data_IF_349463651783
#
_entry.id   IF_349463651783
#
_cell.length_a   1.000
_cell.length_b   1.000
_cell.length_c   1.000
_cell.angle_alpha   90.00
_cell.angle_beta   90.00
_cell.angle_gamma   90.00
#
_symmetry.space_group_name_H-M   'P 1'
#
loop_
_entity.id
_entity.type
_entity.pdbx_description
1 polymer ?
#
# COMPACT_ATOMS: atom_id res chain seq x y z
N UNK A 1 24.89 -3.25 0.57
CA UNK A 1 24.39 -4.45 1.08
C UNK A 1 25.08 -5.29 0.70
N UNK A 2 24.79 -5.70 -0.74
CA UNK A 2 25.60 -6.78 -1.97
C UNK A 2 26.92 -6.99 -1.24
N UNK A 3 27.53 -5.99 -1.16
CA UNK A 3 29.46 -6.53 -0.52
C UNK A 3 29.14 -7.11 0.60
N UNK A 4 28.77 -6.57 1.47
CA UNK A 4 28.55 -7.43 3.03
C UNK A 4 27.95 -8.67 2.73
N UNK A 5 26.95 -8.64 2.09
CA UNK A 5 26.70 -10.18 2.22
C UNK A 5 27.50 -10.96 1.51
N UNK A 6 28.36 -10.68 -0.01
CA UNK A 6 28.68 -11.54 -0.80
C UNK A 6 30.31 -11.70 0.59
N UNK A 7 30.53 -10.59 1.63
CA UNK A 7 31.63 -10.66 2.45
C UNK A 7 31.13 -11.99 3.78
N UNK A 8 29.84 -12.00 4.00
CA UNK A 8 29.59 -12.79 5.22
C UNK A 8 29.10 -14.25 4.91
N UNK A 9 28.58 -14.48 3.72
CA UNK A 9 28.37 -15.88 3.40
C UNK A 9 29.19 -16.42 2.26
N UNK A 10 30.01 -16.04 1.38
CA UNK A 10 31.39 -16.47 0.31
C UNK A 10 30.29 -16.98 -0.89
N UNK A 11 29.01 -17.24 -1.02
CA UNK A 11 28.61 -18.14 -1.89
C UNK A 11 27.33 -17.12 -2.30
N UNK A 12 27.34 -16.69 -3.97
CA UNK A 12 26.63 -16.01 -4.31
C UNK A 12 24.96 -16.04 -4.13
N UNK A 13 24.62 -15.42 -3.29
CA UNK A 13 23.02 -15.33 -3.27
C UNK A 13 21.82 -15.11 -5.01
N UNK A 14 21.72 -16.14 -5.10
CA UNK A 14 20.89 -16.18 -6.93
C UNK A 14 19.84 -14.90 -6.41
N UNK A 15 19.63 -14.20 -6.74
CA UNK A 15 18.63 -13.19 -6.69
C UNK A 15 18.76 -11.98 -6.22
N UNK A 16 19.84 -12.23 -5.27
CA UNK A 16 20.08 -10.89 -4.88
C UNK A 16 20.37 -9.56 -5.78
N UNK A 17 21.21 -10.12 -6.44
CA UNK A 17 21.89 -8.78 -7.65
C UNK A 17 20.58 -8.52 -8.67
N UNK A 18 19.46 -9.28 -8.52
CA UNK A 18 18.20 -8.98 -9.49
C UNK A 18 17.48 -8.02 -8.88
N UNK A 19 17.11 -8.18 -7.12
CA UNK A 19 16.22 -7.72 -6.38
C UNK A 19 16.85 -6.35 -6.07
N UNK A 20 18.48 -6.10 -5.89
CA UNK A 20 18.65 -4.48 -5.76
C UNK A 20 18.87 -4.09 -7.07
N UNK A 21 19.13 -4.67 -8.20
CA UNK A 21 19.04 -3.90 -9.25
C UNK A 21 17.33 -3.50 -9.93
N UNK A 22 16.51 -4.38 -9.79
CA UNK A 22 15.17 -3.87 -9.71
C UNK A 22 14.72 -2.79 -9.21
N UNK A 23 14.68 -2.75 -7.85
CA UNK A 23 14.23 -1.86 -7.13
C UNK A 23 15.11 -0.29 -7.22
N UNK A 24 16.32 -0.47 -7.69
CA UNK A 24 17.13 0.20 -8.17
C UNK A 24 16.57 1.62 -9.48
N UNK A 25 16.18 0.26 -10.40
CA UNK A 25 15.77 1.19 -11.23
C UNK A 25 14.18 1.28 -11.19
N UNK A 26 13.47 0.76 -10.69
CA UNK A 26 12.04 1.22 -10.32
C UNK A 26 12.43 2.57 -9.40
N UNK A 27 13.28 2.88 -8.18
CA UNK A 27 13.29 4.02 -7.51
C UNK A 27 13.92 5.13 -9.07
N UNK A 28 14.94 4.83 -9.82
CA UNK A 28 15.48 5.14 -11.01
C UNK A 28 14.23 5.58 -11.99
N UNK A 29 13.23 4.96 -12.06
CA UNK A 29 11.69 5.55 -13.09
C UNK A 29 11.01 6.02 -12.34
N UNK A 30 10.83 6.04 -11.03
CA UNK A 30 9.92 7.24 -9.96
C UNK A 30 10.58 8.79 -10.00
N UNK A 31 12.14 8.32 -9.95
CA UNK A 31 12.92 9.48 -10.09
C UNK A 31 12.90 10.55 -11.27
N UNK A 32 13.27 9.95 -12.47
CA UNK A 32 12.80 10.47 -13.75
C UNK A 32 11.89 10.72 -14.02
N UNK A 33 10.39 10.38 -13.45
CA UNK A 33 9.15 10.45 -13.48
C UNK A 33 8.94 11.99 -12.81
N UNK A 34 9.50 12.17 -11.70
CA UNK A 34 9.28 13.75 -11.35
C UNK A 34 9.55 14.88 -12.87
N UNK A 35 10.06 14.55 -13.36
CA UNK A 35 10.47 15.23 -14.53
C UNK A 35 9.41 15.74 -16.17
N UNK A 36 8.63 14.60 -15.88
CA UNK A 36 7.23 14.34 -16.65
C UNK A 36 6.09 15.14 -16.14
N UNK A 37 5.20 15.24 -17.13
CA UNK A 37 3.64 15.56 -16.45
C UNK A 37 2.99 14.78 -15.72
N UNK A 38 2.24 15.80 -15.16
CA UNK A 38 1.24 14.81 -14.07
C UNK A 38 0.51 13.39 -14.67
N UNK A 39 0.18 14.01 -16.18
CA UNK A 39 -0.39 12.88 -16.76
C UNK A 39 0.37 11.52 -16.77
N UNK A 40 1.49 11.46 -16.92
CA UNK A 40 2.42 10.57 -16.81
C UNK A 40 2.67 10.02 -16.03
N UNK A 41 2.26 10.31 -14.76
CA UNK A 41 3.04 9.97 -13.87
C UNK A 41 2.23 8.53 -13.18
N UNK A 42 0.96 7.97 -13.60
CA UNK A 42 0.31 6.95 -13.61
C UNK A 42 1.00 6.29 -14.68
N UNK A 43 1.75 6.11 -15.29
CA UNK A 43 2.26 5.31 -16.74
C UNK A 43 3.96 4.91 -16.02
N UNK A 44 4.29 6.06 -15.16
CA UNK A 44 5.56 5.77 -14.32
C UNK A 44 5.75 5.14 -13.25
N UNK A 45 4.09 5.35 -13.12
CA UNK A 45 4.07 4.30 -11.47
C UNK A 45 3.99 2.69 -12.02
N UNK A 46 3.08 2.64 -12.74
CA UNK A 46 3.13 1.65 -13.85
C UNK A 46 4.17 0.79 -13.92
N UNK A 47 4.97 1.67 -14.67
CA UNK A 47 6.04 1.19 -14.82
C UNK A 47 7.18 0.64 -13.88
N UNK A 48 7.33 1.68 -13.32
CA UNK A 48 7.99 1.38 -11.68
C UNK A 48 8.11 0.25 -11.13
N UNK A 49 6.37 0.16 -10.84
CA UNK A 49 6.19 -1.18 -10.22
C UNK A 49 6.27 -2.61 -11.07
N UNK A 50 5.85 -2.46 -12.16
CA UNK A 50 6.07 -3.47 -13.14
C UNK A 50 7.85 -3.89 -13.01
N UNK A 51 8.58 -3.12 -12.91
CA UNK A 51 9.60 -3.32 -13.03
C UNK A 51 10.52 -3.90 -12.02
N UNK A 52 10.22 -3.21 -10.35
CA UNK A 52 10.32 -3.82 -9.50
C UNK A 52 9.64 -5.05 -9.30
N UNK A 53 8.85 -5.18 -9.43
CA UNK A 53 7.39 -6.88 -8.79
C UNK A 53 8.15 -7.81 -10.24
N UNK A 54 8.28 -7.47 -11.56
CA UNK A 54 8.49 -8.63 -12.22
C UNK A 54 9.52 -9.82 -11.88
N UNK A 55 10.81 -9.23 -11.08
CA UNK A 55 11.75 -10.60 -10.78
C UNK A 55 11.35 -11.29 -9.88
N UNK A 56 10.40 -10.58 -8.94
CA UNK A 56 9.47 -11.43 -7.63
C UNK A 56 8.30 -12.28 -8.44
N UNK A 57 7.77 -11.65 -9.07
CA UNK A 57 6.96 -12.67 -9.99
C UNK A 57 7.72 -13.91 -10.87
N UNK A 58 8.38 -13.60 -11.74
CA UNK A 58 8.93 -14.72 -12.15
C UNK A 58 10.16 -15.93 -11.16
N UNK A 59 10.67 -14.85 -10.28
CA UNK A 59 10.77 -15.83 -8.96
C UNK A 59 9.89 -16.80 -8.55
N UNK A 60 8.56 -16.54 -8.47
CA UNK A 60 7.31 -17.27 -7.57
C UNK A 60 6.79 -18.32 -9.00
N UNK A 61 7.01 -18.02 -9.93
CA UNK A 61 6.21 -19.00 -11.30
C UNK A 61 7.42 -19.81 -11.43
N UNK A 62 8.78 -19.80 -11.43
CA UNK A 62 10.02 -20.47 -11.44
C UNK A 62 10.29 -21.51 -10.71
N UNK A 63 10.08 -21.29 -9.25
CA UNK A 63 10.17 -23.03 -8.39
C UNK A 63 11.53 -22.79 -7.89
N UNK A 64 11.89 -21.26 -7.80
CA UNK A 64 13.49 -21.99 -7.51
C UNK A 64 13.86 -21.94 -5.76
N UNK A 65 14.64 -22.77 -6.01
CA UNK A 65 15.27 -23.45 -4.91
C UNK A 65 14.94 -23.18 -3.25
N UNK A 66 15.06 -23.74 -2.35
CA UNK A 66 15.09 -23.46 -1.49
C UNK A 66 16.38 -23.06 -0.66
N UNK A 67 17.29 -22.80 -1.43
CA UNK A 67 18.53 -22.67 -0.62
C UNK A 67 19.14 -21.55 0.39
N UNK A 68 17.93 -20.63 0.77
CA UNK A 68 17.81 -19.47 2.02
C UNK A 68 16.59 -19.66 2.80
N UNK A 69 16.59 -20.31 3.82
CA UNK A 69 15.37 -20.62 4.39
C UNK A 69 15.07 -19.40 5.36
N UNK A 70 14.26 -18.56 4.54
CA UNK A 70 13.71 -17.12 5.02
C UNK A 70 13.23 -17.53 6.27
N UNK A 71 13.43 -17.26 7.51
CA UNK A 71 12.27 -17.50 8.38
C UNK A 71 11.55 -16.39 8.93
N UNK A 72 9.95 -17.34 8.61
CA UNK A 72 9.33 -16.50 8.64
C UNK A 72 8.74 -15.45 9.21
N UNK A 73 9.04 -15.54 11.00
CA UNK A 73 9.14 -14.60 11.68
C UNK A 73 9.73 -13.18 11.76
N UNK A 74 11.24 -13.45 11.50
CA UNK A 74 11.77 -12.38 10.75
C UNK A 74 11.43 -11.65 9.17
N UNK A 75 10.90 -12.41 8.66
CA UNK A 75 10.14 -11.30 7.12
C UNK A 75 9.18 -11.02 8.14
N UNK A 76 8.06 -11.59 8.64
CA UNK A 76 7.16 -10.87 9.46
C UNK A 76 7.43 -9.86 9.87
N UNK A 77 8.27 -9.77 11.17
CA UNK A 77 8.64 -8.36 12.22
C UNK A 77 9.49 -7.32 10.96
N UNK A 78 10.33 -8.17 9.75
CA UNK A 78 10.98 -6.48 8.68
C UNK A 78 9.82 -5.91 8.34
N UNK A 79 8.82 -6.64 7.40
CA UNK A 79 7.79 -6.59 6.85
C UNK A 79 6.61 -4.91 7.73
N UNK A 80 6.54 -5.73 9.00
CA UNK A 80 5.56 -5.25 9.55
C UNK A 80 6.42 -3.35 9.94
N UNK A 81 8.03 -3.69 10.47
CA UNK A 81 8.25 -2.42 10.61
C UNK A 81 8.30 -1.80 9.06
N UNK A 82 8.13 -2.31 8.19
CA UNK A 82 8.50 -1.16 6.82
C UNK A 82 6.89 -0.57 6.36
N UNK A 83 6.04 -0.93 7.06
CA UNK A 83 4.75 -0.60 7.14
C UNK A 83 4.40 0.48 7.89
N UNK A 84 5.10 0.49 9.20
CA UNK A 84 5.14 1.05 9.95
C UNK A 84 5.81 2.67 9.75
N UNK A 85 7.17 2.49 8.94
CA UNK A 85 7.59 3.22 8.49
C UNK A 85 6.95 4.14 7.40
N UNK A 86 6.48 3.46 6.74
CA UNK A 86 5.97 4.49 5.39
C UNK A 86 4.66 5.04 6.02
N UNK A 87 3.69 4.36 6.74
CA UNK A 87 2.86 5.28 7.61
C UNK A 87 3.29 6.40 8.25
N UNK A 88 4.59 6.17 9.00
CA UNK A 88 5.43 7.63 10.05
C UNK A 88 5.57 8.70 8.62
N UNK A 89 6.16 7.92 7.47
CA UNK A 89 6.64 9.02 6.60
C UNK A 89 5.53 9.98 5.61
N UNK A 90 4.51 9.34 5.62
CA UNK A 90 3.08 9.74 5.25
C UNK A 90 2.25 10.78 6.34
N UNK A 91 2.59 10.69 7.73
CA UNK A 91 2.25 11.58 8.58
C UNK A 91 3.50 12.80 8.72
N UNK A 92 4.83 12.35 8.61
CA UNK A 92 5.65 13.40 8.74
C UNK A 92 5.26 14.36 7.58
N UNK A 93 5.43 13.75 6.60
CA UNK A 93 5.26 14.63 4.65
C UNK A 93 4.33 15.04 4.95
N UNK A 94 2.73 14.99 5.54
CA UNK A 94 1.63 15.88 5.77
C UNK A 94 2.12 17.22 6.52
N UNK A 95 2.86 16.86 7.83
CA UNK A 95 2.92 17.51 8.93
C UNK A 95 3.80 18.63 8.07
N UNK A 96 4.90 18.20 7.25
CA UNK A 96 5.64 19.10 6.70
C UNK A 96 4.80 20.37 5.57
N UNK A 97 4.27 19.50 5.09
CA UNK A 97 3.22 20.08 4.00
C UNK A 97 2.32 21.26 4.28
N UNK A 98 1.89 20.95 5.86
CA UNK A 98 0.80 22.00 6.61
C UNK A 98 1.64 23.16 7.19
N UNK A 99 2.93 22.48 7.54
CA UNK A 99 3.75 23.80 8.20
C UNK A 99 4.37 24.58 7.63
N UNK A 100 4.03 24.73 5.85
CA UNK A 100 4.54 25.05 5.05
C UNK A 100 3.62 25.75 4.24
N UNK A 101 2.32 25.84 4.71
CA UNK A 101 1.38 26.42 3.77
C UNK A 101 0.83 27.32 4.64
N UNK A 102 0.82 28.76 4.00
CA UNK A 102 0.54 29.81 4.79
C UNK A 102 -0.45 30.56 4.83
N UNK A 103 -1.37 30.15 3.58
CA UNK A 103 -3.05 29.85 3.55
C UNK A 103 -3.49 28.81 2.82
N UNK A 104 -4.94 28.76 3.21
CA UNK A 104 -5.85 27.93 2.54
C UNK A 104 -5.82 26.45 2.78
N UNK A 105 -5.14 26.15 3.85
CA UNK A 105 -4.93 24.80 4.15
C UNK A 105 -6.39 23.94 4.95
N UNK A 106 -6.54 23.16 4.64
CA UNK A 106 -7.84 22.30 4.87
C UNK A 106 -7.41 21.14 6.13
N UNK A 107 -7.67 22.04 7.27
CA UNK A 107 -7.81 20.81 8.56
C UNK A 107 -8.81 19.53 8.88
N UNK A 108 -9.91 19.95 8.11
CA UNK A 108 -10.49 18.87 8.15
C UNK A 108 -9.81 17.47 7.14
N UNK A 109 -9.00 17.49 6.44
CA UNK A 109 -8.40 16.39 5.45
C UNK A 109 -7.32 16.06 6.33
N UNK A 110 -6.52 17.24 7.00
CA UNK A 110 -5.75 16.64 7.87
C UNK A 110 -5.82 15.43 8.80
N UNK A 111 -7.42 15.58 9.50
CA UNK A 111 -7.33 14.73 10.32
C UNK A 111 -8.26 13.41 10.04
N UNK A 112 -8.81 13.88 8.91
CA UNK A 112 -9.11 12.51 7.95
C UNK A 112 -8.31 11.50 7.93
N UNK A 113 -6.82 12.08 7.43
CA UNK A 113 -5.71 11.21 7.41
C UNK A 113 -4.97 10.61 8.28
N UNK A 114 -5.14 11.23 9.43
CA UNK A 114 -4.72 11.23 10.43
C UNK A 114 -5.41 9.77 10.75
N UNK A 115 -7.04 9.74 11.03
CA UNK A 115 -7.53 8.54 10.84
C UNK A 115 -7.91 7.64 10.38
N UNK A 116 -7.13 7.90 8.92
CA UNK A 116 -7.01 7.24 8.18
C UNK A 116 -5.65 6.24 8.35
N UNK A 117 -4.46 6.95 8.52
CA UNK A 117 -3.37 6.22 8.99
C UNK A 117 -3.31 5.30 10.28
N UNK A 118 -4.17 5.91 11.55
CA UNK A 118 -4.65 4.79 12.36
C UNK A 118 -4.96 3.89 12.32
N UNK A 119 -6.31 3.86 11.58
CA UNK A 119 -7.31 2.46 10.93
C UNK A 119 -6.44 1.80 10.29
N UNK A 120 -6.01 2.52 9.67
CA UNK A 120 -5.10 1.06 8.42
C UNK A 120 -4.14 0.23 9.02
N UNK A 121 -3.40 1.42 10.70
CA UNK A 121 -2.18 0.49 11.43
C UNK A 121 -3.16 -0.28 12.01
N UNK A 122 -3.78 -0.07 12.53
CA UNK A 122 -4.76 -0.61 13.45
C UNK A 122 -5.38 -2.42 12.85
N UNK A 123 -5.97 -1.85 11.33
CA UNK A 123 -6.28 -2.87 10.71
C UNK A 123 -5.47 -4.05 10.39
N UNK A 124 -4.45 -3.58 9.86
CA UNK A 124 -3.00 -4.19 9.78
C UNK A 124 -2.51 -4.87 10.81
N UNK A 125 -2.25 -4.58 11.96
CA UNK A 125 -1.09 -5.35 12.84
C UNK A 125 -2.47 -5.93 13.84
N UNK A 126 -3.70 -5.52 13.86
CA UNK A 126 -4.94 -6.41 14.24
C UNK A 126 -5.18 -7.95 13.72
N UNK A 127 -5.29 -7.64 12.29
CA UNK A 127 -5.84 -8.49 11.42
C UNK A 127 -4.89 -9.65 10.59
N UNK A 128 -3.99 -8.60 9.89
CA UNK A 128 -2.59 -9.57 8.71
C UNK A 128 -1.90 -9.90 9.97
N UNK A 129 -0.68 -9.01 10.43
CA UNK A 129 0.30 -9.08 11.73
C UNK A 129 0.14 -10.19 12.50
N UNK A 130 -1.30 -9.91 12.93
CA UNK A 130 -1.03 -11.05 14.85
C UNK A 130 -1.06 -12.69 13.92
N UNK A 131 -1.68 -13.31 12.72
CA UNK A 131 -1.78 -14.34 12.45
C UNK A 131 -0.35 -15.24 12.43
N UNK A 132 -0.06 -16.31 12.98
CA UNK A 132 1.31 -16.99 12.68
C UNK A 132 1.06 -17.67 11.18
N UNK A 133 1.89 -17.92 10.19
CA UNK A 133 1.99 -18.36 9.06
C UNK A 133 2.16 -19.48 8.68
N UNK A 134 1.63 -20.15 7.76
CA UNK A 134 2.16 -21.09 7.20
C UNK A 134 3.67 -21.10 6.44
N UNK A 135 5.05 -21.94 6.83
CA UNK A 135 6.21 -21.41 6.16
C UNK A 135 6.74 -22.04 4.89
N UNK A 136 5.50 -22.10 4.16
CA UNK A 136 5.52 -22.39 2.55
C UNK A 136 5.62 -21.21 1.48
N UNK A 137 7.47 -21.48 1.22
CA UNK A 137 7.74 -20.36 0.40
C UNK A 137 7.29 -19.79 -0.32
N UNK A 138 6.32 -20.50 -1.83
CA UNK A 138 5.36 -19.82 -2.09
C UNK A 138 4.27 -18.36 -1.81
N UNK A 139 4.52 -18.79 -0.67
CA UNK A 139 2.84 -18.27 0.11
C UNK A 139 4.02 -17.11 0.74
N UNK A 140 5.57 -16.98 1.02
CA UNK A 140 5.84 -15.90 1.60
C UNK A 140 6.33 -14.83 0.36
N UNK A 141 6.72 -15.32 -1.01
CA UNK A 141 6.95 -14.66 -2.19
C UNK A 141 5.68 -13.61 -2.22
N UNK A 142 4.61 -14.52 -2.27
CA UNK A 142 3.03 -13.86 -2.45
C UNK A 142 2.85 -12.73 -1.33
N UNK A 143 3.25 -12.77 -0.54
CA UNK A 143 3.27 -12.02 1.26
C UNK A 143 4.02 -10.93 1.04
N UNK A 144 5.10 -10.88 0.35
CA UNK A 144 5.92 -10.02 0.12
C UNK A 144 5.63 -8.68 -1.10
N UNK A 145 4.94 -9.67 -1.82
CA UNK A 145 4.29 -9.03 -3.01
C UNK A 145 3.35 -7.72 -2.87
N UNK A 146 2.10 -8.62 -1.83
CA UNK A 146 1.09 -7.70 -1.80
C UNK A 146 1.42 -6.61 -0.77
N UNK A 147 3.00 -6.81 0.05
CA UNK A 147 2.82 -5.43 0.68
C UNK A 147 3.82 -4.85 0.37
N UNK A 148 4.56 -4.64 -0.93
CA UNK A 148 4.46 -3.82 -1.99
C UNK A 148 3.58 -3.33 -2.95
N UNK A 149 2.62 -3.54 -3.15
CA UNK A 149 1.36 -3.25 -3.44
C UNK A 149 0.68 -2.35 -2.64
N UNK A 150 0.60 -2.76 -1.45
CA UNK A 150 0.11 -2.51 -0.04
C UNK A 150 0.82 -0.61 0.28
N UNK A 151 2.12 -0.63 0.34
CA UNK A 151 3.19 0.59 0.60
C UNK A 151 2.72 1.39 -0.52
N UNK A 152 3.27 0.63 -1.80
CA UNK A 152 2.69 2.18 -2.82
C UNK A 152 1.31 2.91 -2.68
N UNK A 153 0.50 1.78 -2.83
CA UNK A 153 -1.05 2.42 -2.45
C UNK A 153 -1.17 3.75 -1.65
N UNK A 154 -0.68 3.23 -0.02
CA UNK A 154 -0.18 4.15 0.43
C UNK A 154 0.37 5.28 0.96
N UNK A 155 1.87 4.96 0.27
CA UNK A 155 2.27 6.12 -0.07
C UNK A 155 1.89 7.68 -0.80
N UNK A 156 1.35 6.97 -2.15
CA UNK A 156 0.63 7.72 -2.89
C UNK A 156 -0.86 7.81 -2.58
N UNK A 157 -1.82 7.35 -1.75
CA UNK A 157 -2.46 8.07 -1.01
C UNK A 157 -2.13 8.94 -0.21
N UNK A 158 -1.23 8.98 0.88
CA UNK A 158 -1.11 9.61 1.65
C UNK A 158 -0.52 11.14 0.78
N UNK A 159 0.10 10.70 -0.78
CA UNK A 159 1.09 12.11 -0.97
C UNK A 159 -0.40 13.32 -1.58
N UNK A 160 -1.13 11.83 -2.26
CA UNK A 160 -2.38 12.79 -2.73
C UNK A 160 -3.22 13.94 -1.74
N UNK A 161 -3.46 12.76 -0.86
CA UNK A 161 -4.12 13.68 0.37
C UNK A 161 -3.19 15.21 1.15
N UNK A 162 -1.87 14.86 1.01
CA UNK A 162 -1.48 16.39 1.42
C UNK A 162 -1.33 17.35 0.65
N UNK A 163 -1.34 16.85 -1.16
CA UNK A 163 -2.00 17.80 -1.77
C UNK A 163 -3.25 18.37 -1.81
N UNK A 164 -4.36 17.52 -1.24
CA UNK A 164 -5.72 17.71 -1.26
C UNK A 164 -5.81 18.79 0.51
N UNK A 165 -4.79 18.98 1.33
CA UNK A 165 -4.64 19.52 2.38
C UNK A 165 -4.27 20.70 2.50
N UNK A 166 -3.13 20.93 1.27
CA UNK A 166 -2.86 22.17 1.10
C UNK A 166 -3.39 22.77 0.13
N UNK A 167 -3.98 22.15 -0.74
CA UNK A 167 -4.96 23.11 -1.83
C UNK A 167 -5.94 24.04 -1.11
N UNK A 168 -7.30 24.91 -2.43
CA UNK A 168 -8.11 25.27 -1.62
C UNK A 168 -9.10 24.69 -2.47
N UNK A 169 -10.27 24.58 -1.64
CA UNK A 169 -11.60 24.07 -2.41
C UNK A 169 -12.00 24.23 -3.29
N UNK A 170 -11.25 24.41 -4.65
CA UNK A 170 -11.60 24.51 -5.63
C UNK A 170 -10.86 25.05 -6.87
N UNK A 171 -9.58 24.30 -7.07
CA UNK A 171 -8.13 24.33 -7.32
C UNK A 171 -7.81 23.26 -7.66
N UNK A 172 -7.89 21.87 -7.29
CA UNK A 172 -7.51 21.23 -7.09
C UNK A 172 -8.06 20.28 -8.48
N UNK A 173 -6.84 19.95 -8.94
CA UNK A 173 -6.69 19.09 -10.65
C UNK A 173 -7.33 17.34 -10.20
N UNK A 174 -8.28 17.34 -11.46
CA UNK A 174 -9.35 15.93 -11.59
C UNK A 174 -7.79 14.69 -11.28
N UNK A 175 -7.02 14.81 -12.46
CA UNK A 175 -6.14 14.02 -11.79
C UNK A 175 -5.24 13.73 -10.38
N UNK A 176 -5.34 13.78 -9.56
CA UNK A 176 -5.35 14.16 -8.07
C UNK A 176 -5.76 13.16 -7.46
N UNK A 177 -7.41 13.13 -8.25
CA UNK A 177 -8.24 13.14 -7.32
C UNK A 177 -8.37 11.55 -8.05
N UNK A 178 -8.37 10.89 -9.17
CA UNK A 178 -8.06 10.09 -9.95
C UNK A 178 -6.83 9.13 -9.36
N UNK A 179 -5.82 9.77 -9.23
CA UNK A 179 -4.32 8.85 -8.37
C UNK A 179 -4.89 8.86 -7.03
N UNK A 180 -5.53 9.22 -6.76
CA UNK A 180 -5.83 9.39 -4.55
C UNK A 180 -7.18 8.05 -5.02
N UNK A 181 -7.97 7.83 -5.90
CA UNK A 181 -8.54 7.06 -5.92
C UNK A 181 -8.09 5.77 -6.58
N UNK A 182 -6.93 5.62 -7.61
CA UNK A 182 -6.42 4.52 -7.95
C UNK A 182 -5.41 3.89 -6.72
N UNK A 183 -4.10 4.93 -6.07
CA UNK A 183 -3.79 4.51 -4.70
C UNK A 183 -4.29 3.86 -3.35
N UNK A 184 -5.83 4.01 -3.38
CA UNK A 184 -7.02 3.55 -2.21
C UNK A 184 -7.07 2.43 -2.90
N UNK A 185 -6.98 1.82 -4.19
CA UNK A 185 -7.70 0.73 -4.79
C UNK A 185 -6.70 -0.07 -5.05
N UNK A 186 -5.16 0.22 -5.28
CA UNK A 186 -4.30 -0.58 -4.87
C UNK A 186 -3.73 -0.98 -3.60
N UNK A 187 -4.05 0.13 -2.31
CA UNK A 187 -3.91 -0.58 -1.27
C UNK A 187 -5.09 -1.50 -0.54
N UNK A 188 -6.29 -1.43 -1.02
CA UNK A 188 -7.45 -2.10 -1.09
C UNK A 188 -6.83 -3.68 -1.76
N UNK A 189 -6.18 -4.00 -2.79
CA UNK A 189 -6.10 -4.94 -3.54
C UNK A 189 -4.66 -5.63 -2.70
N UNK A 190 -4.11 -5.04 -2.28
CA UNK A 190 -2.33 -5.38 -1.24
C UNK A 190 -3.08 -5.78 0.26
N UNK A 191 -4.18 -5.37 0.91
CA UNK A 191 -4.62 -5.66 1.96
C UNK A 191 -6.04 -7.24 0.97
N UNK A 192 -6.43 -7.30 0.32
CA UNK A 192 -7.33 -8.59 -0.34
C UNK A 192 -6.38 -9.48 -0.13
N UNK A 193 -4.85 -9.14 -1.25
CA UNK A 193 -4.10 -10.39 -1.48
C UNK A 193 -3.91 -10.87 -0.18
N UNK A 194 -3.04 -10.55 0.90
CA UNK A 194 -2.87 -10.23 2.39
C UNK A 194 -3.83 -11.46 3.03
N UNK A 195 -5.18 -11.37 2.82
CA UNK A 195 -6.00 -11.68 3.70
C UNK A 195 -6.03 -13.04 3.18
N UNK A 196 -6.39 -13.25 1.77
CA UNK A 196 -6.73 -14.61 0.93
C UNK A 196 -5.07 -15.69 0.98
N UNK A 197 -3.70 -14.86 0.97
CA UNK A 197 -2.73 -15.61 1.43
C UNK A 197 -2.46 -16.38 2.77
N UNK A 198 -2.94 -15.48 3.82
CA UNK A 198 -2.96 -15.59 5.09
C UNK A 198 -4.31 -16.62 5.89
N UNK A 199 -5.35 -16.02 5.15
CA UNK A 199 -6.49 -17.36 5.76
C UNK A 199 -6.80 -18.62 4.52
N UNK A 200 -6.21 -18.91 3.19
CA UNK A 200 -6.37 -19.39 2.28
C UNK A 200 -7.30 -19.49 1.51
N UNK A 201 -8.17 -18.61 2.06
CA UNK A 201 -9.85 -18.26 1.27
C UNK A 201 -9.94 -17.26 1.40
N UNK A 202 -10.62 -16.59 0.47
CA UNK A 202 -11.85 -15.53 0.00
C UNK A 202 -12.67 -15.37 1.40
N UNK A 203 -12.87 -14.43 2.23
CA UNK A 203 -13.90 -14.26 3.55
C UNK A 203 -14.88 -13.33 3.14
N UNK A 204 -16.09 -13.41 3.31
CA UNK A 204 -17.26 -12.13 3.30
C UNK A 204 -16.87 -11.25 2.97
N UNK A 205 -15.98 -10.69 3.53
CA UNK A 205 -15.37 -9.30 4.01
C UNK A 205 -14.27 -9.25 2.91
N UNK A 206 -13.76 -10.08 2.15
CA UNK A 206 -12.91 -9.90 1.77
C UNK A 206 -13.21 -9.43 0.01
N UNK A 207 -14.66 -10.25 -0.17
CA UNK A 207 -15.18 -10.05 -1.37
C UNK A 207 -15.65 -8.45 -1.63
N UNK A 208 -16.57 -7.77 0.21
CA UNK A 208 -16.52 -6.21 -0.23
C UNK A 208 -15.40 -5.37 -0.46
N UNK A 209 -14.05 -5.85 0.08
CA UNK A 209 -12.84 -5.03 -0.12
C UNK A 209 -12.61 -5.28 -1.58
N UNK A 210 -12.70 -6.28 -2.14
CA UNK A 210 -12.17 -6.22 -3.50
C UNK A 210 -13.19 -5.62 -5.11
N UNK A 211 -14.77 -5.57 -4.26
CA UNK A 211 -15.74 -4.85 -5.27
C UNK A 211 -15.34 -2.86 -4.77
N UNK A 212 -15.16 -2.87 -3.61
CA UNK A 212 -14.84 -1.56 -3.11
C UNK A 212 -13.35 -0.43 -4.07
N UNK A 213 -12.49 -2.08 -4.28
CA UNK A 213 -11.29 -1.45 -4.93
C UNK A 213 -11.60 -1.68 -6.54
N UNK A 214 -12.13 -2.27 -6.93
CA UNK A 214 -12.71 -2.39 -7.93
C UNK A 214 -13.42 -1.03 -8.40
N UNK A 215 -14.18 -0.87 -7.75
CA UNK A 215 -14.85 0.49 -7.52
C UNK A 215 -14.11 2.03 -7.76
N UNK A 216 -13.25 1.59 -6.79
CA UNK A 216 -11.87 2.86 -6.45
C UNK A 216 -11.17 3.49 -8.08
N UNK A 217 -10.63 1.66 -8.40
CA UNK A 217 -9.75 1.93 -9.00
C UNK A 217 -10.53 2.39 -10.76
N UNK A 218 -11.97 2.29 -11.10
CA UNK A 218 -12.72 2.40 -12.23
C UNK A 218 -12.67 3.84 -12.30
N UNK A 219 -13.16 4.47 -10.36
CA UNK A 219 -13.29 6.02 -10.93
C UNK A 219 -12.58 6.81 -11.02
N UNK A 220 -11.51 6.34 -10.24
CA UNK A 220 -9.85 6.69 -10.40
C UNK A 220 -9.43 7.17 -12.08
N UNK A 221 -9.57 6.41 -12.65
CA UNK A 221 -9.48 5.62 -13.82
C UNK A 221 -10.32 6.49 -14.66
N UNK A 222 -11.62 6.85 -14.21
CA UNK A 222 -12.61 7.52 -15.17
C UNK A 222 -12.29 9.50 -14.95
N UNK A 223 -11.87 9.48 -13.73
CA UNK A 223 -11.43 11.48 -13.46
C UNK A 223 -10.06 11.50 -14.10
N UNK A 224 -9.26 10.78 -13.82
CA UNK A 224 -8.14 10.98 -14.58
C UNK A 224 -8.70 11.38 -16.42
N UNK A 225 -9.08 10.70 -16.94
CA UNK A 225 -9.73 10.60 -18.12
C UNK A 225 -10.53 11.91 -18.49
N UNK A 226 -11.01 11.89 -17.83
CA UNK A 226 -12.58 13.31 -18.15
C UNK A 226 -12.28 14.07 -17.48
N UNK A 227 -11.26 14.74 -17.02
CA UNK A 227 -10.73 15.90 -15.87
C UNK A 227 -12.10 16.57 -15.47
N UNK A 228 -12.58 15.59 -14.48
CA UNK A 228 -14.33 16.46 -13.63
C UNK A 228 -13.51 16.90 -12.64
N UNK A 229 -13.88 18.43 -12.83
CA UNK A 229 -13.40 19.43 -11.45
C UNK A 229 -14.25 19.35 -10.26
N UNK A 230 -15.27 18.36 -9.73
CA UNK A 230 -15.62 17.90 -8.79
C UNK A 230 -15.58 16.79 -7.97
N UNK A 231 -13.83 17.18 -7.83
CA UNK A 231 -12.67 16.05 -7.97
C UNK A 231 -12.53 15.67 -5.91
N UNK A 232 -13.05 17.00 -5.54
CA UNK A 232 -13.07 17.04 -3.49
C UNK A 232 -14.16 15.94 -2.83
N UNK A 233 -14.87 15.87 -3.22
CA UNK A 233 -16.45 15.30 -2.45
C UNK A 233 -16.28 13.58 -2.84
N UNK A 234 -15.73 13.70 -4.28
CA UNK A 234 -15.53 11.78 -4.19
C UNK A 234 -14.16 11.46 -3.28
N UNK A 235 -13.66 12.00 -3.44
CA UNK A 235 -12.24 11.67 -2.53
C UNK A 235 -13.02 11.52 -1.06
N UNK A 236 -13.75 12.51 -0.70
CA UNK A 236 -14.27 12.59 0.70
C UNK A 236 -14.58 11.31 0.42
N UNK A 237 -15.77 11.22 -0.40
CA UNK A 237 -16.79 9.80 -0.10
C UNK A 237 -15.69 8.45 0.04
N UNK A 238 -14.90 8.71 -1.27
CA UNK A 238 -14.35 7.43 -1.09
C UNK A 238 -13.55 7.28 0.66
N UNK A 239 -12.51 8.25 1.12
CA UNK A 239 -11.85 8.30 2.01
C UNK A 239 -13.09 7.73 3.07
N UNK A 240 -13.97 8.33 3.16
CA UNK A 240 -14.88 7.76 4.35
C UNK A 240 -15.69 6.32 4.20
N UNK A 241 -15.65 6.04 2.60
CA UNK A 241 -16.04 4.53 2.66
C UNK A 241 -15.05 3.78 3.26
N UNK A 242 -13.95 3.73 2.69
CA UNK A 242 -12.54 3.11 3.30
C UNK A 242 -12.91 3.22 4.53
N UNK A 243 -12.73 3.93 5.56
CA UNK A 243 -12.74 4.32 7.04
C UNK A 243 -13.43 3.65 7.80
N UNK A 244 -14.69 3.96 7.05
CA UNK A 244 -16.06 2.90 7.63
C UNK A 244 -15.76 1.40 7.34
N UNK A 245 -15.23 1.13 5.95
CA UNK A 245 -14.98 -0.62 6.09
C UNK A 245 -13.73 -0.59 6.63
N UNK A 246 -12.51 -0.22 7.33
CA UNK A 246 -11.93 -0.40 8.23
C UNK A 246 -12.25 -0.62 9.46
N UNK A 247 -12.84 0.33 9.66
CA UNK A 247 -13.70 0.70 11.28
C UNK A 247 -14.53 -0.61 11.70
N UNK A 248 -15.37 -1.12 10.67
CA UNK A 248 -16.32 -2.49 10.81
C UNK A 248 -15.54 -3.22 10.30
N UNK A 249 -14.42 -3.78 9.91
CA UNK A 249 -13.64 -4.66 10.18
C UNK A 249 -13.05 -4.90 11.35
N UNK A 250 -12.21 -4.36 11.74
CA UNK A 250 -11.86 -4.32 13.31
C UNK A 250 -12.39 -4.66 14.12
N UNK A 251 -13.89 -3.84 13.84
CA UNK A 251 -15.10 -4.34 14.81
C UNK A 251 -15.81 -5.98 14.87
N UNK A 252 -15.67 -6.15 13.82
CA UNK A 252 -16.07 -7.67 13.29
C UNK A 252 -14.74 -8.30 13.81
N UNK A 253 -13.60 -8.44 13.73
CA UNK A 253 -12.58 -9.06 13.91
C UNK A 253 -12.55 -8.98 15.66
N UNK A 254 -12.59 -8.02 16.68
CA UNK A 254 -12.53 -7.99 17.85
C UNK A 254 -13.74 -8.80 18.58
N UNK A 255 -15.18 -8.52 17.81
CA UNK A 255 -16.13 -9.60 18.65
C UNK A 255 -15.68 -10.99 18.62
N UNK A 256 -15.26 -11.46 16.74
CA UNK A 256 -14.92 -12.88 17.34
C UNK A 256 -13.41 -13.37 18.14
N UNK A 257 -12.77 -12.55 18.45
CA UNK A 257 -11.78 -13.03 19.56
C UNK A 257 -12.86 -13.12 20.78
N UNK A 258 -13.62 -12.22 21.16
CA UNK A 258 -14.56 -12.38 22.40
C UNK A 258 -15.21 -13.42 22.99
N UNK A 259 -15.56 -13.94 21.96
CA UNK A 259 -16.49 -14.81 21.27
C UNK A 259 -15.99 -16.17 21.65
N UNK A 260 -14.65 -16.39 20.92
CA UNK A 260 -13.69 -17.56 21.12
C UNK A 260 -12.67 -17.28 22.49
N UNK A 261 -12.57 -16.57 23.23
CA UNK A 261 -12.28 -16.11 24.60
C UNK A 261 -13.64 -16.88 25.56
N UNK A 262 -14.27 -16.89 25.32
CA UNK A 262 -15.50 -17.09 26.20
C UNK A 262 -15.60 -18.76 26.08
N UNK A 263 -15.45 -19.23 25.22
CA UNK A 263 -15.66 -20.76 25.02
C UNK A 263 -14.60 -21.53 25.39
N UNK A 264 -13.38 -21.21 25.74
CA UNK A 264 -12.46 -21.70 26.81
C UNK A 264 -12.47 -21.22 27.77
#
# INVERSE_FOLDING_TARGET
>A
MYTLARIQIGIPVQGLKVSIISTALGAFICFAGVLLSKEALLYVFALALLVTMAPILFSFLRNVSQDFPLHPDHLRERLGLLFLIAIGESLIHIVGVLTNTTAGSDYRFFFLIVIFDLALATAYFEGVFSKRKPAHPRLLIGIVFAHFILILGVTAAADEMAIFASTDPGTTEAANAGVFAVAIGLLLIGLTLLEVLINNRLVNLTWAQAALAAVAMIDGLYQIRNGNTQSRIGILLISIAFITWLVMRVAISRRALEVAGRIN
#
